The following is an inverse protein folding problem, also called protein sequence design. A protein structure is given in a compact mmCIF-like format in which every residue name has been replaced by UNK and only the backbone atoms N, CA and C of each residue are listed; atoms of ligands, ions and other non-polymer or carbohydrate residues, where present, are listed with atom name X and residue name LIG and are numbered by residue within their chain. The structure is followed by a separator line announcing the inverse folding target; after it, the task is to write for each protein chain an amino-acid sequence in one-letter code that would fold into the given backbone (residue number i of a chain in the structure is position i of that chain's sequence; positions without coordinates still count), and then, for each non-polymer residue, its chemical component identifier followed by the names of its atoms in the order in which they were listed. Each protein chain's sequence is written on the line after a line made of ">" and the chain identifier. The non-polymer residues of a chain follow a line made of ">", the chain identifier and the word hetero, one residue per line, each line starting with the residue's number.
data_IF_083630255509
#
_entry.id   IF_083630255509
#
_cell.length_a   1.000
_cell.length_b   1.000
_cell.length_c   1.000
_cell.angle_alpha   90.00
_cell.angle_beta   90.00
_cell.angle_gamma   90.00
#
_symmetry.space_group_name_H-M   'P 1'
#
loop_
_entity.id
_entity.type
_entity.pdbx_description
1 polymer ?
#
# COMPACT_ATOMS: atom_id res chain seq x y z
N UNK A 1 -14.89 -2.01 10.40
CA UNK A 1 -14.97 -2.25 9.18
C UNK A 1 -13.16 -2.86 8.97
N UNK A 2 -13.47 -2.99 7.86
CA UNK A 2 -11.30 -3.14 7.27
C UNK A 2 -10.84 -2.08 7.76
N UNK A 3 -9.49 -2.03 8.84
CA UNK A 3 -8.81 -0.95 9.38
C UNK A 3 -7.46 -1.11 8.70
N UNK A 4 -7.46 0.02 8.03
CA UNK A 4 -6.26 0.07 6.87
C UNK A 4 -5.07 1.61 7.36
N UNK A 5 -3.51 1.08 7.26
CA UNK A 5 -2.80 1.68 8.04
C UNK A 5 -2.27 2.35 6.70
N UNK A 6 -2.10 3.97 6.52
CA UNK A 6 -1.51 4.54 5.43
C UNK A 6 -0.35 5.00 5.36
N UNK A 7 0.34 4.94 4.24
CA UNK A 7 1.64 5.71 4.17
C UNK A 7 1.84 6.07 2.78
N UNK A 8 2.31 7.91 3.21
CA UNK A 8 2.12 8.60 2.38
C UNK A 8 3.39 9.38 1.79
N UNK A 9 3.79 9.97 0.86
CA UNK A 9 5.08 11.40 0.72
C UNK A 9 4.44 12.44 1.15
N UNK A 10 2.98 12.78 1.04
CA UNK A 10 2.46 13.84 0.99
C UNK A 10 2.30 14.95 2.21
N UNK A 11 2.23 16.30 1.94
CA UNK A 11 1.67 17.36 3.49
C UNK A 11 0.52 16.67 4.26
N UNK A 12 0.10 17.72 4.90
CA UNK A 12 -1.23 16.52 5.70
C UNK A 12 -2.79 17.34 5.33
N UNK A 13 -2.34 18.48 4.74
CA UNK A 13 -3.62 18.67 3.10
C UNK A 13 -3.80 17.17 2.63
N UNK A 14 -2.96 17.37 1.76
CA UNK A 14 -3.41 16.09 0.90
C UNK A 14 -3.92 14.87 1.85
N UNK A 15 -2.50 14.33 2.78
CA UNK A 15 -3.24 13.43 3.65
C UNK A 15 -4.69 13.03 4.19
N UNK A 16 -5.14 14.28 4.75
CA UNK A 16 -6.55 14.35 4.87
C UNK A 16 -7.50 14.13 4.32
N UNK A 17 -7.17 14.56 3.12
CA UNK A 17 -8.03 14.12 1.34
C UNK A 17 -8.07 12.45 1.20
N UNK A 18 -6.86 12.25 1.34
CA UNK A 18 -6.63 10.97 1.14
C UNK A 18 -7.70 9.46 2.09
N UNK A 19 -6.95 10.50 3.37
CA UNK A 19 -7.79 9.61 4.50
C UNK A 19 -9.46 9.79 4.60
N UNK A 20 -10.14 10.96 3.86
CA UNK A 20 -11.88 11.18 3.74
C UNK A 20 -12.11 10.43 2.95
N UNK A 21 -11.17 10.53 1.57
CA UNK A 21 -11.44 9.26 0.72
C UNK A 21 -12.01 7.82 1.01
N UNK A 22 -10.33 7.41 1.73
CA UNK A 22 -10.95 5.93 1.98
C UNK A 22 -11.92 5.53 2.94
N UNK A 23 -12.43 6.33 4.20
CA UNK A 23 -13.43 6.20 5.19
C UNK A 23 -14.36 6.49 4.11
N UNK A 24 -14.60 7.29 3.57
CA UNK A 24 -16.11 7.51 2.59
C UNK A 24 -16.19 6.20 1.89
N UNK A 25 -14.87 5.46 1.33
CA UNK A 25 -15.32 4.58 0.63
C UNK A 25 -15.63 3.20 1.69
N UNK A 26 -15.63 3.25 3.19
CA UNK A 26 -16.43 1.89 4.25
C UNK A 26 -15.04 1.67 4.80
N UNK A 27 -13.96 1.79 4.63
CA UNK A 27 -12.81 1.64 5.33
C UNK A 27 -12.89 2.41 6.52
N UNK A 28 -12.08 2.07 7.44
CA UNK A 28 -11.47 2.68 8.78
C UNK A 28 -9.96 2.93 8.70
N UNK A 29 -9.45 4.02 8.87
CA UNK A 29 -7.95 4.65 8.75
C UNK A 29 -7.63 4.66 10.23
N UNK A 30 -7.13 4.06 11.43
CA UNK A 30 -6.50 4.27 12.39
C UNK A 30 -5.22 4.99 12.80
N UNK A 31 -4.60 4.31 11.98
CA UNK A 31 -3.41 4.81 11.86
C UNK A 31 -2.69 5.34 10.10
N UNK A 32 -1.75 6.55 10.11
CA UNK A 32 -1.24 7.21 9.17
C UNK A 32 -0.27 7.93 9.57
N UNK A 33 0.94 7.45 8.67
CA UNK A 33 2.20 7.69 8.51
C UNK A 33 2.77 8.61 7.52
N UNK A 34 3.49 9.34 7.09
CA UNK A 34 3.83 10.20 6.07
C UNK A 34 5.25 10.60 5.88
N UNK A 35 6.09 10.63 5.21
CA UNK A 35 7.29 11.55 4.62
C UNK A 35 7.36 12.33 4.75
N UNK A 36 6.46 13.41 4.37
CA UNK A 36 5.86 14.72 4.15
C UNK A 36 7.03 15.24 3.58
N UNK A 37 6.88 14.94 2.42
CA UNK A 37 8.06 15.18 1.15
C UNK A 37 7.03 15.69 -0.04
N UNK A 38 7.12 16.95 -0.09
CA UNK A 38 6.49 17.93 -1.27
C UNK A 38 6.69 17.76 -2.46
N UNK A 39 8.42 17.22 -2.82
CA UNK A 39 8.95 17.23 -4.22
C UNK A 39 8.96 16.06 -4.54
N UNK A 40 8.22 15.79 -6.06
CA UNK A 40 8.06 14.19 -6.44
C UNK A 40 9.75 13.71 -6.92
N UNK A 41 10.37 14.07 -6.65
CA UNK A 41 11.90 13.94 -7.07
C UNK A 41 12.45 13.41 -6.01
N UNK A 42 12.28 14.22 -4.67
CA UNK A 42 12.81 13.34 -3.38
C UNK A 42 12.30 12.80 -2.60
N UNK A 43 10.31 12.57 -3.22
CA UNK A 43 10.08 11.28 -3.04
C UNK A 43 10.15 9.99 -3.50
N UNK A 44 10.89 10.07 -4.86
CA UNK A 44 11.17 9.21 -6.37
C UNK A 44 12.81 8.93 -5.10
N UNK A 45 13.25 9.42 -4.35
CA UNK A 45 15.04 9.25 -3.87
C UNK A 45 14.67 8.32 -1.98
N UNK A 46 13.58 8.41 -1.87
CA UNK A 46 13.01 7.60 -1.03
C UNK A 46 13.72 6.27 -0.84
N UNK A 47 14.59 5.60 -0.06
CA UNK A 47 15.22 4.60 0.18
C UNK A 47 14.16 3.21 0.13
N UNK A 48 14.36 2.19 -0.88
CA UNK A 48 13.63 1.26 -0.14
C UNK A 48 13.85 0.32 1.06
N UNK A 49 14.95 0.54 1.55
CA UNK A 49 14.89 0.79 3.46
C UNK A 49 14.00 1.53 4.03
N UNK A 50 13.43 2.60 4.16
CA UNK A 50 13.23 3.86 5.00
C UNK A 50 11.26 3.78 4.70
N UNK A 51 11.01 2.74 3.13
CA UNK A 51 9.84 2.63 2.84
C UNK A 51 9.53 1.18 3.52
N UNK A 52 10.71 0.17 3.60
CA UNK A 52 10.69 -1.07 4.64
C UNK A 52 9.84 -0.66 5.96
N UNK A 53 10.59 0.58 6.64
CA UNK A 53 10.54 0.59 7.95
C UNK A 53 9.15 1.22 8.51
N UNK A 54 8.86 2.24 7.08
CA UNK A 54 7.53 2.69 7.41
C UNK A 54 6.38 2.34 7.35
N UNK A 55 6.25 1.03 6.63
CA UNK A 55 5.54 -0.21 6.33
C UNK A 55 5.46 -0.79 7.61
N UNK A 56 6.45 -1.64 8.14
CA UNK A 56 6.80 -2.21 9.35
C UNK A 56 5.85 -1.54 10.50
N UNK A 57 6.58 -0.35 11.15
CA UNK A 57 5.90 0.82 11.36
C UNK A 57 4.19 0.96 11.70
N UNK A 58 3.58 0.97 10.73
CA UNK A 58 2.32 1.41 10.18
C UNK A 58 1.91 -0.23 10.73
N UNK A 59 2.23 -1.13 10.00
CA UNK A 59 1.40 -2.71 9.88
C UNK A 59 1.37 -3.38 11.23
N UNK A 60 2.38 -3.27 12.18
CA UNK A 60 2.90 -3.82 13.38
C UNK A 60 1.71 -3.39 14.45
N UNK A 61 0.93 -2.36 14.15
CA UNK A 61 -0.23 -1.95 15.00
C UNK A 61 -1.28 -2.94 14.84
N UNK A 62 -1.75 -3.73 16.11
CA UNK A 62 -3.17 -4.28 16.31
C UNK A 62 -4.68 -3.60 15.11
N UNK A 63 -4.83 -2.83 15.12
CA UNK A 63 -5.25 -1.37 15.23
C UNK A 63 -5.29 -1.65 13.29
N UNK A 64 -4.27 -2.39 12.67
CA UNK A 64 -4.47 -2.56 11.03
C UNK A 64 -4.08 -3.78 10.89
N UNK A 65 -4.99 -3.95 10.12
CA UNK A 65 -5.82 -4.79 9.09
C UNK A 65 -4.40 -5.78 8.23
N UNK A 66 -4.37 -3.57 7.28
CA UNK A 66 -3.71 -4.36 6.01
C UNK A 66 -2.66 -2.52 6.11
N UNK A 67 -1.91 -2.86 4.94
CA UNK A 67 -1.11 -1.61 4.51
C UNK A 67 -1.60 -0.82 3.34
N UNK A 68 -1.77 0.26 3.19
CA UNK A 68 -2.07 0.85 2.01
C UNK A 68 -0.68 2.43 1.50
N UNK A 69 -0.04 2.06 0.27
CA UNK A 69 0.49 2.84 0.17
C UNK A 69 0.36 4.18 -0.94
N UNK A 70 -0.29 4.73 -0.43
CA UNK A 70 -0.87 6.19 -1.54
C UNK A 70 0.45 6.78 -2.00
N UNK A 71 1.15 6.03 -3.04
CA UNK A 71 2.28 6.75 -3.54
C UNK A 71 2.74 6.08 -5.27
N UNK A 72 2.63 6.88 -6.08
CA UNK A 72 2.91 6.33 -7.44
C UNK A 72 4.45 6.06 -7.75
N UNK A 73 5.69 6.74 -7.09
CA UNK A 73 6.84 6.36 -7.09
C UNK A 73 7.58 5.83 -6.49
N UNK A 74 6.75 5.07 -5.20
CA UNK A 74 8.00 4.18 -4.40
C UNK A 74 7.95 2.75 -4.74
N UNK A 75 8.93 1.71 -4.61
CA UNK A 75 9.00 0.41 -5.61
C UNK A 75 8.53 -0.50 -4.14
N UNK A 76 7.47 -0.82 -4.05
CA UNK A 76 7.00 -1.71 -2.77
C UNK A 76 7.23 -2.91 -4.16
N UNK A 77 7.20 -3.19 -5.11
CA UNK A 77 7.17 -4.41 -5.53
C UNK A 77 8.54 -5.47 -5.30
N UNK A 78 9.27 -4.38 -5.17
CA UNK A 78 10.88 -5.06 -5.03
C UNK A 78 10.48 -6.00 -3.24
N UNK A 79 10.11 -5.32 -2.27
CA UNK A 79 9.92 -5.63 -0.98
C UNK A 79 8.93 -6.12 -0.35
N UNK A 80 7.66 -6.10 -1.52
CA UNK A 80 6.25 -6.04 -0.98
C UNK A 80 6.17 -7.75 -0.03
N UNK A 81 6.45 -8.88 -1.03
CA UNK A 81 6.63 -10.40 -0.12
C UNK A 81 7.51 -10.50 1.22
N UNK A 82 8.40 -10.01 1.14
CA UNK A 82 9.76 -9.81 2.12
C UNK A 82 8.49 -8.82 3.69
N UNK A 83 8.00 -7.72 3.19
CA UNK A 83 7.19 -7.01 4.49
C UNK A 83 6.04 -8.18 4.89
N UNK A 84 5.32 -8.38 3.92
CA UNK A 84 3.76 -9.05 4.50
C UNK A 84 4.46 -10.66 4.46
N UNK A 85 5.57 -11.06 4.81
CA UNK A 85 5.87 -12.14 5.98
C UNK A 85 5.94 -11.94 6.78
N UNK A 86 7.04 -10.60 7.07
CA UNK A 86 7.45 -10.11 8.28
C UNK A 86 5.91 -9.81 8.91
N UNK A 87 4.99 -9.30 8.69
CA UNK A 87 3.59 -8.30 9.02
C UNK A 87 2.76 -9.31 8.97
N UNK A 88 2.60 -10.81 8.57
CA UNK A 88 1.49 -11.50 8.31
C UNK A 88 0.24 -10.77 8.00
N UNK A 89 0.14 -9.75 7.23
CA UNK A 89 -0.82 -8.50 6.92
C UNK A 89 -0.45 -8.16 5.43
N UNK A 90 -2.08 -7.68 4.45
CA UNK A 90 -1.77 -7.38 3.32
C UNK A 90 -0.68 -6.25 3.50
N UNK A 91 -0.27 -6.14 1.99
CA UNK A 91 0.54 -4.48 1.86
C UNK A 91 0.57 -4.55 0.64
N UNK A 92 -0.14 -3.23 0.04
CA UNK A 92 -0.24 -2.62 -1.71
C UNK A 92 -0.16 -1.26 -1.86
N UNK A 93 0.32 -1.15 -3.08
CA UNK A 93 0.33 0.56 -3.36
C UNK A 93 -0.98 0.63 -4.65
N UNK A 94 -1.09 2.14 -4.57
CA UNK A 94 -1.61 2.70 -5.84
C UNK A 94 -0.92 1.99 -7.32
N UNK A 95 0.06 1.73 -7.94
CA UNK A 95 0.73 1.51 -8.81
C UNK A 95 0.97 -0.28 -9.06
N UNK A 96 0.99 -0.81 -7.47
CA UNK A 96 0.72 -2.23 -7.17
C UNK A 96 -0.55 -3.14 -7.41
N UNK A 97 -1.86 -1.98 -6.86
CA UNK A 97 -2.70 -2.66 -6.95
C UNK A 97 -3.20 -2.41 -8.70
N UNK A 98 -2.85 -1.22 -9.39
CA UNK A 98 -3.04 -0.52 -10.52
C UNK A 98 -2.70 -1.83 -11.55
N UNK A 99 -1.25 -2.43 -11.55
CA UNK A 99 -0.90 -3.11 -12.63
C UNK A 99 -1.60 -4.60 -12.55
N UNK A 100 -1.90 -5.07 -10.83
CA UNK A 100 -2.89 -6.32 -10.93
C UNK A 100 -4.04 -6.12 -11.02
N UNK A 101 -5.10 -5.04 -11.19
CA UNK A 101 -6.34 -5.32 -11.34
C UNK A 101 -6.12 -4.94 -13.45
N UNK A 102 -4.73 -4.03 -13.55
CA UNK A 102 -5.26 -4.53 -15.44
C UNK A 102 -4.52 -5.80 -15.99
N UNK A 103 -4.16 -6.42 -15.44
CA UNK A 103 -3.57 -7.59 -15.61
C UNK A 103 -4.93 -8.59 -15.72
N UNK A 104 -5.87 -7.96 -14.59
CA UNK A 104 -7.26 -8.88 -14.78
C UNK A 104 -7.64 -8.57 -15.81
N UNK A 105 -7.80 -7.50 -15.80
CA UNK A 105 -9.25 -7.06 -16.86
C UNK A 105 -8.52 -7.32 -18.33
N UNK A 106 -7.09 -7.49 -18.86
CA UNK A 106 -6.75 -7.99 -19.75
C UNK A 106 -7.06 -9.74 -19.87
N UNK A 107 -7.50 -10.73 -19.00
CA UNK A 107 -7.88 -11.97 -18.63
C UNK A 107 -6.49 -12.69 -18.68
N UNK A 108 -5.60 -12.28 -17.74
CA UNK A 108 -4.48 -12.60 -17.03
C UNK A 108 -5.39 -13.16 -15.64
N UNK A 109 -5.68 -14.84 -15.35
CA UNK A 109 -6.20 -14.55 -14.38
C UNK A 109 -5.07 -15.66 -13.01
N UNK A 110 -3.54 -16.25 -13.60
CA UNK A 110 -3.06 -16.85 -13.14
C UNK A 110 -2.66 -15.72 -11.76
N UNK A 111 -2.54 -16.59 -10.76
CA UNK A 111 -1.91 -16.20 -9.48
C UNK A 111 -0.46 -15.63 -9.75
N UNK A 112 0.59 -14.68 -9.30
CA UNK A 112 2.06 -14.38 -9.56
C UNK A 112 2.55 -13.99 -8.63
N UNK A 113 3.08 -15.25 -8.13
CA UNK A 113 4.30 -15.53 -6.70
C UNK A 113 5.28 -14.54 -6.28
N UNK A 114 5.33 -13.73 -5.20
CA UNK A 114 6.58 -13.10 -5.01
C UNK A 114 6.13 -11.45 -5.35
N UNK A 115 5.17 -11.10 -5.75
CA UNK A 115 4.54 -10.07 -5.87
C UNK A 115 3.51 -9.29 -4.40
N UNK A 116 3.61 -10.40 -3.59
CA UNK A 116 2.71 -9.76 -2.36
C UNK A 116 1.20 -10.83 -3.12
N UNK A 117 0.50 -10.65 -1.37
CA UNK A 117 -0.58 -11.37 -0.78
C UNK A 117 -2.30 -11.00 -2.26
N UNK A 118 -1.81 -9.87 -2.94
CA UNK A 118 -2.61 -9.57 -3.54
C UNK A 118 -2.71 -9.76 -5.52
N UNK A 119 -1.04 -10.33 -5.59
CA UNK A 119 -1.23 -11.42 -6.77
C UNK A 119 -1.34 -12.93 -6.45
N UNK A 120 -1.63 -12.66 -5.11
CA UNK A 120 -1.79 -14.87 -5.01
C UNK A 120 -3.76 -14.43 -5.26
N UNK A 121 -4.54 -13.62 -5.48
CA UNK A 121 -6.00 -13.42 -5.54
C UNK A 121 -6.00 -13.81 -6.89
N UNK A 122 -6.89 -14.84 -7.61
CA UNK A 122 -7.15 -14.53 -8.41
C UNK A 122 -8.50 -13.46 -9.32
N UNK A 123 -8.95 -13.67 -10.85
CA UNK A 123 -8.95 -11.77 -11.15
C UNK A 123 -10.83 -11.99 -10.62
N UNK A 124 -11.54 -12.86 -10.32
CA UNK A 124 -12.68 -12.78 -9.39
C UNK A 124 -12.86 -12.86 -8.15
N UNK A 125 -13.01 -12.20 -7.66
CA UNK A 125 -13.51 -11.76 -6.26
C UNK A 125 -15.09 -12.90 -5.89
N UNK A 126 -14.95 -13.23 -4.94
CA UNK A 126 -16.77 -14.19 -5.19
C UNK A 126 -17.86 -13.28 -5.58
#
# INVERSE_FOLDING_TARGET
>A
KTRIGVLTPYRDDVNAMVRQYIVKNGFEVPVFGSFNEDDDNRAARITTDSIRSAILDIGQHDDVDAVFLSCTSLRLTEIVDQVEQQLAKPVTSSNHALIWHTLRLAGVKETIPGFGMLYNLPADPP
#
